data_IF_545300626775
#
_entry.id   IF_545300626775
#
_cell.length_a   1.000
_cell.length_b   1.000
_cell.length_c   1.000
_cell.angle_alpha   90.00
_cell.angle_beta   90.00
_cell.angle_gamma   90.00
#
_symmetry.space_group_name_H-M   'P 1'
#
loop_
_entity.id
_entity.type
_entity.pdbx_description
1 polymer ?
#
# COMPACT_ATOMS: atom_id res chain seq x y z
N UNK A 1 -32.10 -11.98 20.33
CA UNK A 1 -32.33 -11.28 19.99
C UNK A 1 -31.98 -10.74 18.25
N UNK A 2 -32.97 -10.29 17.60
CA UNK A 2 -33.26 -11.26 15.95
C UNK A 2 -31.93 -9.53 15.72
N UNK A 3 -30.80 -9.23 15.44
CA UNK A 3 -30.01 -8.52 15.15
C UNK A 3 -29.90 -7.53 13.95
N UNK A 4 -30.63 -8.26 12.52
CA UNK A 4 -31.20 -8.10 11.46
C UNK A 4 -33.03 -7.08 11.94
N UNK A 5 -33.71 -7.81 12.71
CA UNK A 5 -35.20 -7.18 12.46
C UNK A 5 -34.27 -6.11 13.66
N UNK A 6 -33.45 -5.82 14.42
CA UNK A 6 -33.04 -4.46 14.82
C UNK A 6 -32.53 -3.32 13.66
N UNK A 7 -31.67 -3.82 13.04
CA UNK A 7 -31.09 -2.87 11.83
C UNK A 7 -32.48 -2.93 11.08
N UNK A 8 -33.12 -3.24 10.35
CA UNK A 8 -34.21 -2.98 9.62
C UNK A 8 -35.06 -1.86 9.82
N UNK A 9 -35.08 -2.37 11.46
CA UNK A 9 -36.20 -1.05 12.43
C UNK A 9 -35.44 0.30 12.53
N UNK A 10 -33.99 0.22 12.69
CA UNK A 10 -33.33 1.42 12.43
C UNK A 10 -32.82 1.81 10.99
N UNK A 11 -33.39 1.39 9.99
CA UNK A 11 -33.50 1.75 8.27
C UNK A 11 -34.62 2.53 8.14
N UNK A 12 -35.52 2.65 8.88
CA UNK A 12 -37.11 3.00 8.37
C UNK A 12 -36.79 4.81 8.09
N UNK A 13 -35.95 5.25 9.13
CA UNK A 13 -35.58 6.73 9.23
C UNK A 13 -35.09 6.83 7.60
N UNK A 14 -34.70 6.71 7.33
CA UNK A 14 -33.31 6.45 5.97
C UNK A 14 -34.24 6.26 4.16
N UNK A 15 -35.56 5.71 4.74
CA UNK A 15 -35.65 5.29 3.33
C UNK A 15 -36.21 6.38 2.51
N UNK A 16 -36.51 6.00 1.38
CA UNK A 16 -36.63 7.35 0.34
C UNK A 16 -38.17 7.87 0.98
N UNK A 17 -38.08 9.28 1.19
CA UNK A 17 -39.30 10.09 1.25
C UNK A 17 -39.14 10.63 3.01
N UNK A 18 -38.44 10.08 3.77
CA UNK A 18 -37.81 10.37 5.13
C UNK A 18 -37.05 11.15 5.39
N UNK A 19 -37.19 11.84 6.85
CA UNK A 19 -36.11 12.88 7.53
C UNK A 19 -34.52 12.85 6.84
N UNK A 20 -34.37 11.64 7.07
CA UNK A 20 -33.04 10.92 6.92
C UNK A 20 -32.14 10.44 5.54
N UNK A 21 -33.13 10.71 4.48
CA UNK A 21 -32.59 9.99 3.24
C UNK A 21 -31.51 10.35 2.91
N UNK A 22 -30.97 11.87 3.17
CA UNK A 22 -29.77 12.53 2.46
C UNK A 22 -29.03 11.17 3.26
N UNK A 23 -28.61 10.99 4.19
CA UNK A 23 -27.69 9.77 5.05
C UNK A 23 -27.65 8.38 4.74
N UNK A 24 -28.90 8.24 3.81
CA UNK A 24 -29.01 6.91 3.23
C UNK A 24 -27.99 5.78 3.17
N UNK A 25 -26.92 6.49 2.06
CA UNK A 25 -25.85 5.61 2.12
C UNK A 25 -24.57 5.44 3.30
N UNK A 26 -24.48 5.90 3.82
CA UNK A 26 -23.77 5.82 5.45
C UNK A 26 -24.50 4.91 5.88
N UNK A 27 -26.43 4.83 6.21
CA UNK A 27 -26.17 3.50 6.66
C UNK A 27 -26.53 2.12 5.99
N UNK A 28 -26.85 2.46 4.69
CA UNK A 28 -26.57 0.97 4.29
C UNK A 28 -25.12 0.67 3.91
N UNK A 29 -24.05 1.51 3.98
CA UNK A 29 -22.85 1.42 4.24
C UNK A 29 -22.46 -0.09 5.09
N UNK A 30 -23.50 0.58 6.72
CA UNK A 30 -22.88 -0.46 7.75
C UNK A 30 -23.44 -1.85 7.51
N UNK A 31 -25.30 -1.73 7.18
CA UNK A 31 -25.97 -2.45 6.63
C UNK A 31 -25.22 -3.41 5.61
N UNK A 32 -24.68 -3.27 4.97
CA UNK A 32 -23.79 -4.21 4.12
C UNK A 32 -22.82 -4.55 4.22
N UNK A 33 -21.85 -3.74 5.42
CA UNK A 33 -20.90 -4.37 6.07
C UNK A 33 -21.25 -5.38 6.56
N UNK A 34 -22.27 -5.77 7.58
CA UNK A 34 -22.71 -7.00 8.34
C UNK A 34 -23.51 -7.93 7.75
N UNK A 35 -24.38 -7.34 6.32
CA UNK A 35 -25.02 -8.51 6.23
C UNK A 35 -25.00 -8.53 4.64
N UNK A 36 -25.17 -8.96 3.58
CA UNK A 36 -24.59 -9.10 2.20
C UNK A 36 -26.27 -8.57 1.72
N UNK A 37 -25.98 -7.67 0.59
CA UNK A 37 -27.35 -6.98 0.05
C UNK A 37 -28.62 -8.38 -0.67
N UNK A 38 -30.05 -7.91 -0.49
CA UNK A 38 -30.74 -8.98 -1.26
C UNK A 38 -31.04 -8.34 -1.61
N UNK A 39 -30.38 -7.58 -2.91
CA UNK A 39 -31.11 -7.38 -4.03
C UNK A 39 -30.92 -8.40 -5.40
N UNK A 40 -32.14 -9.02 -5.78
CA UNK A 40 -32.16 -9.92 -7.00
C UNK A 40 -32.59 -8.82 -8.18
N UNK A 41 -32.46 -9.01 -9.33
CA UNK A 41 -33.00 -8.68 -10.84
C UNK A 41 -34.20 -8.89 -10.78
N UNK A 42 -35.35 -7.64 -11.41
CA UNK A 42 -36.62 -7.52 -11.56
C UNK A 42 -36.95 -8.47 -12.72
N UNK A 43 -35.89 -8.47 -14.06
CA UNK A 43 -36.01 -9.44 -14.93
C UNK A 43 -34.32 -9.61 -15.66
N UNK A 44 -34.66 -11.03 -16.43
CA UNK A 44 -33.89 -11.82 -16.59
C UNK A 44 -32.59 -12.67 -15.95
N UNK A 45 -32.16 -12.82 -16.43
CA UNK A 45 -31.05 -13.94 -15.67
C UNK A 45 -30.27 -13.43 -13.70
N UNK A 46 -30.80 -13.76 -12.81
CA UNK A 46 -29.81 -13.06 -11.82
C UNK A 46 -28.85 -13.92 -11.54
N UNK A 47 -27.88 -13.25 -12.34
CA UNK A 47 -25.96 -13.88 -12.39
C UNK A 47 -25.41 -12.78 -10.92
N UNK A 48 -24.64 -13.90 -9.90
CA UNK A 48 -23.87 -13.13 -8.95
C UNK A 48 -22.68 -13.72 -8.63
N UNK A 49 -21.45 -12.88 -8.54
CA UNK A 49 -20.22 -13.37 -8.77
C UNK A 49 -20.12 -14.25 -7.01
N UNK A 50 -19.11 -15.48 -7.15
CA UNK A 50 -18.93 -15.95 -5.99
C UNK A 50 -17.97 -15.18 -4.83
N UNK A 51 -17.38 -14.18 -5.45
CA UNK A 51 -16.38 -13.25 -5.07
C UNK A 51 -16.13 -11.58 -5.24
N UNK A 52 -17.09 -10.89 -4.16
CA UNK A 52 -17.36 -9.55 -4.35
C UNK A 52 -15.74 -8.88 -4.04
N UNK A 53 -16.31 -7.64 -3.83
CA UNK A 53 -15.57 -6.16 -3.24
C UNK A 53 -14.83 -6.65 -2.15
N UNK A 54 -15.55 -6.99 -1.01
CA UNK A 54 -16.23 -7.01 0.25
C UNK A 54 -14.83 -8.00 0.57
N UNK A 55 -15.28 -9.38 -0.18
CA UNK A 55 -14.07 -10.62 -0.07
C UNK A 55 -13.00 -10.28 -0.25
N UNK A 56 -12.85 -9.36 -1.60
CA UNK A 56 -11.39 -9.18 -2.11
C UNK A 56 -10.59 -8.42 -0.68
N UNK A 57 -11.52 -7.32 -0.70
CA UNK A 57 -10.54 -5.86 0.21
C UNK A 57 -10.64 -6.96 2.19
N UNK A 58 -11.37 -7.37 2.07
CA UNK A 58 -10.87 -8.74 3.34
C UNK A 58 -9.74 -9.47 3.25
N UNK A 59 -9.47 -9.99 2.01
CA UNK A 59 -8.28 -10.89 1.91
C UNK A 59 -7.24 -10.41 1.55
N UNK A 60 -7.35 -8.45 1.15
CA UNK A 60 -5.94 -8.09 1.14
C UNK A 60 -5.58 -7.59 3.10
N UNK A 61 -6.71 -7.29 3.58
CA UNK A 61 -6.26 -6.89 5.06
C UNK A 61 -6.10 -8.26 5.16
N UNK A 62 -5.95 -9.55 5.38
CA UNK A 62 -5.60 -10.80 6.40
C UNK A 62 -4.25 -10.77 5.99
N UNK A 63 -3.89 -10.28 4.61
CA UNK A 63 -2.49 -10.69 3.76
C UNK A 63 -1.19 -9.58 4.64
N UNK A 64 -2.08 -8.48 5.06
CA UNK A 64 -1.13 -7.23 6.18
C UNK A 64 -1.05 -7.37 6.94
N UNK A 65 -2.13 -8.64 7.90
CA UNK A 65 -1.88 -8.67 9.42
C UNK A 65 -0.39 -9.52 9.37
N UNK A 66 0.18 -10.06 9.23
CA UNK A 66 1.47 -10.72 9.04
C UNK A 66 2.49 -9.50 9.82
N UNK A 67 2.80 -8.49 8.30
CA UNK A 67 3.79 -7.46 8.44
C UNK A 67 3.22 -6.05 9.65
N UNK A 68 1.91 -6.53 9.79
CA UNK A 68 1.00 -5.56 10.50
C UNK A 68 1.62 -5.99 12.11
N UNK A 69 1.60 -7.54 12.80
CA UNK A 69 1.79 -7.92 13.51
C UNK A 69 3.26 -7.70 14.04
N UNK A 70 4.26 -8.50 13.09
CA UNK A 70 5.63 -7.97 12.84
C UNK A 70 6.22 -6.06 13.12
N UNK A 71 5.25 -5.42 12.84
CA UNK A 71 5.88 -3.72 12.97
C UNK A 71 5.47 -3.56 13.74
N UNK A 72 4.39 -3.96 14.91
CA UNK A 72 4.18 -4.00 16.21
C UNK A 72 5.17 -4.50 16.88
N UNK A 73 5.93 -5.54 16.96
CA UNK A 73 6.66 -6.36 17.39
C UNK A 73 7.59 -5.36 17.64
N UNK A 74 8.35 -5.26 16.61
CA UNK A 74 9.60 -4.65 16.00
C UNK A 74 9.69 -3.37 16.69
N UNK A 75 8.48 -2.59 16.18
CA UNK A 75 8.79 -1.15 17.27
C UNK A 75 8.89 -1.38 18.67
N UNK A 76 8.45 -2.31 19.66
CA UNK A 76 8.86 -2.34 20.48
C UNK A 76 10.00 -2.51 21.51
N UNK A 77 10.43 -4.25 20.20
CA UNK A 77 12.11 -4.68 19.61
C UNK A 77 13.12 -3.22 19.73
N UNK A 78 13.02 -2.48 18.38
CA UNK A 78 13.66 -1.31 18.51
C UNK A 78 13.83 -0.30 19.78
N UNK A 79 12.81 0.10 20.17
CA UNK A 79 12.89 1.05 21.02
C UNK A 79 13.64 0.26 22.92
N UNK A 80 13.35 -0.76 23.03
CA UNK A 80 13.67 -1.61 24.21
C UNK A 80 15.14 -1.93 24.63
N UNK A 81 15.66 -2.13 23.05
CA UNK A 81 17.06 -2.38 22.39
C UNK A 81 17.88 -1.24 22.59
N UNK A 82 17.21 -0.22 22.82
CA UNK A 82 18.19 1.12 22.97
C UNK A 82 18.49 1.44 24.08
N UNK A 83 17.58 0.97 24.98
CA UNK A 83 17.47 0.94 26.33
C UNK A 83 17.80 0.67 27.37
N UNK A 84 18.83 -0.58 26.40
CA UNK A 84 19.64 -2.10 27.26
C UNK A 84 19.05 -2.24 28.67
N UNK A 85 17.04 -2.19 28.40
CA UNK A 85 16.89 -2.59 29.97
C UNK A 85 16.53 -4.18 29.69
N UNK A 86 16.06 -4.95 30.79
CA UNK A 86 15.16 -6.46 30.25
C UNK A 86 13.69 -6.22 29.93
N UNK A 87 13.58 -6.93 29.34
CA UNK A 87 11.94 -6.86 28.19
C UNK A 87 11.57 -8.06 28.14
N UNK A 88 10.29 -8.34 28.46
CA UNK A 88 9.51 -9.23 28.15
C UNK A 88 8.72 -9.05 26.58
N UNK A 89 8.35 -10.33 25.69
CA UNK A 89 7.77 -10.07 24.70
C UNK A 89 5.99 -9.14 24.78
N UNK A 90 5.24 -9.25 25.89
CA UNK A 90 4.37 -8.89 26.04
C UNK A 90 4.29 -7.34 26.15
N UNK A 91 5.86 -6.81 26.54
CA UNK A 91 6.05 -5.44 26.67
C UNK A 91 6.29 -4.74 25.45
N UNK A 92 7.25 -5.45 24.46
CA UNK A 92 7.18 -5.10 23.00
C UNK A 92 5.88 -4.80 22.14
N UNK A 93 4.78 -6.08 22.11
CA UNK A 93 3.65 -5.67 22.09
C UNK A 93 2.89 -4.45 22.83
N UNK A 94 2.72 -4.23 23.35
CA UNK A 94 2.29 -3.17 24.70
C UNK A 94 2.90 -2.02 23.99
N UNK A 95 4.02 -1.46 24.04
CA UNK A 95 4.37 -0.13 23.74
C UNK A 95 4.50 -0.04 21.96
N UNK A 96 4.58 -0.90 20.85
CA UNK A 96 4.01 -0.74 19.92
C UNK A 96 2.74 -0.93 19.73
N UNK A 97 2.14 -1.51 20.04
CA UNK A 97 0.67 -1.19 20.32
C UNK A 97 -0.12 0.45 20.53
N UNK A 98 0.46 0.92 22.05
CA UNK A 98 0.29 1.95 22.11
C UNK A 98 0.34 2.95 21.31
N UNK A 99 1.55 3.12 20.01
CA UNK A 99 1.84 3.69 19.30
C UNK A 99 1.16 3.66 18.04
N UNK A 100 0.97 2.66 17.25
CA UNK A 100 0.67 1.90 15.99
C UNK A 100 -1.13 2.20 16.29
N UNK A 101 -1.51 1.61 17.37
CA UNK A 101 -3.04 1.62 17.14
C UNK A 101 -3.64 3.06 16.92
N UNK A 102 -3.41 3.86 17.81
CA UNK A 102 -4.13 5.60 17.77
C UNK A 102 -3.47 6.06 16.16
N UNK A 103 -2.56 5.20 15.88
CA UNK A 103 -2.18 6.12 14.08
C UNK A 103 -3.39 5.29 13.21
N UNK A 104 -4.05 4.00 13.42
CA UNK A 104 -4.30 3.47 12.36
C UNK A 104 -5.71 4.03 12.94
N UNK A 105 -6.57 4.69 13.91
CA UNK A 105 -7.28 5.22 14.35
C UNK A 105 -7.75 6.23 13.77
N UNK A 106 -6.61 7.17 13.74
CA UNK A 106 -6.98 8.44 13.49
C UNK A 106 -7.19 8.31 11.45
N UNK A 107 -6.17 7.43 11.18
CA UNK A 107 -6.87 7.20 9.72
C UNK A 107 -7.95 6.59 8.88
N UNK A 108 -8.24 5.74 9.71
CA UNK A 108 -10.22 5.58 9.73
C UNK A 108 -11.24 6.46 9.77
N UNK A 109 -10.59 6.66 11.59
CA UNK A 109 -11.70 8.18 11.66
C UNK A 109 -12.20 8.90 10.77
N UNK A 110 -10.57 9.76 10.51
CA UNK A 110 -10.60 10.99 9.46
C UNK A 110 -11.35 10.61 7.73
N UNK A 111 -10.34 9.58 7.40
CA UNK A 111 -10.44 9.08 5.82
C UNK A 111 -12.03 8.41 5.78
N UNK A 112 -13.14 7.86 6.74
CA UNK A 112 -14.20 7.26 6.81
C UNK A 112 -15.26 8.33 6.78
N UNK A 113 -14.99 9.25 7.62
CA UNK A 113 -15.50 10.69 7.58
C UNK A 113 -15.67 11.41 6.59
N UNK A 114 -14.52 11.65 5.83
CA UNK A 114 -14.66 12.32 4.34
C UNK A 114 -15.20 11.63 3.41
N UNK A 115 -15.23 10.07 3.41
CA UNK A 115 -15.78 9.73 2.20
C UNK A 115 -17.17 9.44 2.15
N UNK A 116 -17.46 9.18 3.62
CA UNK A 116 -19.19 8.96 4.01
C UNK A 116 -19.50 10.77 3.75
N UNK A 117 -18.84 11.72 4.36
CA UNK A 117 -19.25 13.33 3.80
C UNK A 117 -19.48 13.22 1.98
N UNK A 118 -18.32 12.97 1.36
CA UNK A 118 -18.72 12.90 -0.12
C UNK A 118 -19.52 11.97 -0.92
N UNK A 119 -19.72 10.87 -0.11
CA UNK A 119 -21.07 9.81 -0.48
C UNK A 119 -22.69 10.44 -0.21
N UNK A 120 -22.63 11.49 0.55
CA UNK A 120 -23.57 11.68 1.05
C UNK A 120 -24.23 13.35 0.28
N UNK A 121 -22.69 13.87 -0.20
CA UNK A 121 -23.26 15.01 -0.67
C UNK A 121 -23.22 15.30 -2.22
N UNK A 122 -22.58 13.82 -3.00
CA UNK A 122 -22.76 12.67 -4.56
C UNK A 122 -23.76 12.03 -4.63
N UNK A 123 -24.44 11.95 -3.35
CA UNK A 123 -25.67 10.48 -3.62
C UNK A 123 -24.95 9.28 -3.89
N UNK A 124 -23.63 8.69 -3.83
CA UNK A 124 -23.45 7.43 -4.32
C UNK A 124 -23.28 6.54 -3.31
N UNK A 125 -22.98 5.17 -3.30
CA UNK A 125 -22.91 3.86 -2.45
C UNK A 125 -21.17 4.30 -2.22
N UNK A 126 -21.00 4.11 -0.72
CA UNK A 126 -19.80 3.87 -0.09
C UNK A 126 -19.29 2.64 -0.69
N UNK A 127 -17.80 2.74 -0.75
CA UNK A 127 -17.32 1.33 -0.91
C UNK A 127 -15.99 0.86 -0.13
N UNK A 128 -16.15 -0.55 0.36
CA UNK A 128 -15.07 -1.15 0.81
C UNK A 128 -13.87 -0.35 1.20
N UNK A 129 -13.44 -0.10 -0.23
CA UNK A 129 -12.10 0.24 -0.51
C UNK A 129 -11.27 0.70 0.35
N UNK A 130 -12.00 2.00 1.16
CA UNK A 130 -11.00 2.27 2.05
C UNK A 130 -10.49 2.05 3.20
N UNK A 131 -10.77 0.01 3.63
CA UNK A 131 -10.68 -0.30 4.29
C UNK A 131 -9.20 -0.71 4.59
N UNK A 132 -8.69 -0.95 3.10
CA UNK A 132 -7.51 -1.41 2.86
C UNK A 132 -6.43 -0.18 2.95
N UNK A 133 -6.99 1.17 2.09
CA UNK A 133 -6.08 2.11 2.37
C UNK A 133 -6.11 2.97 3.75
N UNK A 134 -7.12 2.60 4.93
CA UNK A 134 -6.97 3.22 6.10
C UNK A 134 -5.80 2.17 6.81
N UNK A 135 -5.54 1.22 6.58
CA UNK A 135 -4.59 0.28 7.02
C UNK A 135 -3.27 0.50 6.64
N UNK A 136 -3.13 0.65 5.40
CA UNK A 136 -2.00 0.55 4.69
C UNK A 136 -1.10 1.82 5.19
N UNK A 137 -1.96 3.21 4.74
CA UNK A 137 -1.36 4.16 5.36
C UNK A 137 -0.24 4.59 6.55
N UNK A 138 -0.84 3.83 7.88
CA UNK A 138 0.16 4.09 8.91
C UNK A 138 0.89 3.06 8.90
N UNK A 139 1.06 1.85 7.96
CA UNK A 139 1.89 0.75 7.94
C UNK A 139 2.84 1.35 7.19
N UNK A 140 3.21 2.43 6.62
CA UNK A 140 4.06 2.87 5.48
C UNK A 140 4.58 4.26 6.28
N UNK A 141 4.02 4.53 7.68
CA UNK A 141 4.94 5.96 7.98
C UNK A 141 5.85 5.35 8.99
N UNK A 142 6.55 6.62 9.78
CA UNK A 142 7.61 6.41 11.19
C UNK A 142 6.78 6.48 11.95
N UNK A 143 7.25 5.87 13.10
CA UNK A 143 6.47 5.21 14.61
C UNK A 143 5.99 6.63 15.09
N UNK A 144 6.67 7.63 15.09
CA UNK A 144 6.74 9.19 16.31
C UNK A 144 6.28 10.05 15.24
N UNK A 145 5.51 10.05 13.82
CA UNK A 145 4.71 10.80 13.33
C UNK A 145 3.42 11.48 14.17
N UNK A 146 3.71 12.67 14.57
CA UNK A 146 2.24 13.82 15.15
C UNK A 146 0.79 12.85 14.28
N UNK A 147 0.22 12.57 15.11
CA UNK A 147 -1.32 12.09 14.60
C UNK A 147 -1.94 12.86 13.81
N UNK A 148 -1.92 13.96 14.17
CA UNK A 148 -2.50 15.16 13.27
C UNK A 148 -2.16 15.45 11.53
N UNK A 149 -0.61 14.83 11.64
CA UNK A 149 -0.27 14.91 10.56
C UNK A 149 -0.49 13.45 9.79
N UNK A 150 -0.66 12.60 10.46
CA UNK A 150 -1.83 11.29 10.08
C UNK A 150 -2.54 11.77 9.33
N UNK A 151 -3.75 12.57 10.36
CA UNK A 151 -4.93 12.98 9.70
C UNK A 151 -4.92 14.04 8.26
N UNK A 152 -3.84 15.14 8.30
CA UNK A 152 -4.01 15.78 7.61
C UNK A 152 -3.55 15.05 6.05
N UNK A 153 -2.37 14.05 6.35
CA UNK A 153 -2.07 13.66 5.12
C UNK A 153 -3.09 12.46 4.31
N UNK A 154 -3.72 11.71 5.42
CA UNK A 154 -5.30 10.81 4.89
C UNK A 154 -6.00 11.79 4.34
N UNK A 155 -6.35 12.84 4.47
CA UNK A 155 -7.44 13.71 4.11
C UNK A 155 -7.16 14.01 2.59
N UNK A 156 -5.50 14.94 3.05
CA UNK A 156 -4.81 14.84 1.51
C UNK A 156 -5.46 13.76 0.43
N UNK A 157 -5.23 12.94 0.70
CA UNK A 157 -4.77 11.55 0.02
C UNK A 157 -6.43 11.28 -0.68
N UNK A 158 -7.57 11.43 0.37
CA UNK A 158 -8.40 10.95 0.23
C UNK A 158 -9.51 11.86 -0.74
N UNK A 159 -9.21 13.35 -0.08
CA UNK A 159 -9.51 14.41 -1.15
C UNK A 159 -9.07 14.10 -2.70
N UNK A 160 -8.10 14.40 -2.40
CA UNK A 160 -7.08 15.00 -3.71
C UNK A 160 -6.57 13.62 -4.31
N UNK A 161 -6.40 12.74 -3.69
CA UNK A 161 -6.17 11.54 -4.20
C UNK A 161 -6.85 10.09 -5.14
N UNK A 162 -7.95 10.55 -4.19
CA UNK A 162 -9.47 9.67 -4.66
C UNK A 162 -10.70 10.23 -5.44
N UNK A 163 -11.01 11.07 -3.83
CA UNK A 163 -12.38 12.20 -4.12
C UNK A 163 -12.83 12.88 -5.54
N UNK A 164 -11.45 13.36 -5.64
CA UNK A 164 -11.16 14.51 -6.63
C UNK A 164 -11.40 14.07 -8.10
N UNK A 165 -10.90 12.60 -8.10
CA UNK A 165 -10.99 11.54 -9.64
C UNK A 165 -12.19 11.23 -9.59
N UNK A 166 -13.29 11.24 -8.84
CA UNK A 166 -14.62 10.71 -8.74
C UNK A 166 -14.91 9.54 -7.78
N UNK A 167 -13.74 8.75 -6.91
CA UNK A 167 -14.30 8.42 -5.84
C UNK A 167 -13.39 6.83 -6.15
N UNK A 168 -13.87 5.53 -5.08
CA UNK A 168 -13.09 4.19 -5.41
C UNK A 168 -12.55 3.78 -6.92
N UNK A 169 -11.96 3.53 -7.10
CA UNK A 169 -11.85 3.00 -8.26
C UNK A 169 -11.68 4.09 -9.90
N UNK A 170 -11.06 5.23 -9.45
CA UNK A 170 -11.27 6.33 -10.05
C UNK A 170 -9.87 7.12 -10.06
N UNK A 171 -9.18 6.08 -9.17
CA UNK A 171 -8.01 7.17 -8.44
C UNK A 171 -6.94 6.65 -9.68
N UNK A 172 -5.87 7.93 -9.92
CA UNK A 172 -4.94 7.88 -10.51
C UNK A 172 -3.44 6.94 -10.54
N UNK A 173 -3.35 7.70 -8.91
CA UNK A 173 -2.72 6.91 -7.76
C UNK A 173 -3.04 6.27 -6.88
N UNK A 174 -1.78 5.55 -6.53
CA UNK A 174 -2.12 4.33 -5.11
C UNK A 174 -2.32 5.82 -4.02
N UNK A 175 -3.78 5.73 -3.30
CA UNK A 175 -4.12 6.99 -2.23
C UNK A 175 -3.26 6.54 -1.13
N UNK A 176 -2.79 5.51 -0.46
CA UNK A 176 -1.63 5.21 0.44
C UNK A 176 -0.29 6.51 0.32
N UNK A 177 -0.24 5.58 -1.46
CA UNK A 177 1.16 6.56 -1.46
C UNK A 177 1.21 7.97 -1.52
N UNK A 178 0.18 8.26 -2.10
CA UNK A 178 -0.11 9.92 -1.98
C UNK A 178 -0.14 10.36 -1.00
N UNK A 179 -0.70 9.67 0.13
CA UNK A 179 -0.79 10.08 1.66
C UNK A 179 0.49 10.41 2.47
N UNK A 180 1.84 9.50 1.85
CA UNK A 180 2.71 9.52 2.63
C UNK A 180 3.60 10.12 1.84
N UNK A 181 3.17 10.43 0.17
CA UNK A 181 4.38 11.76 -0.61
C UNK A 181 3.89 12.90 0.34
N UNK A 182 2.62 13.28 0.62
CA UNK A 182 2.02 14.57 0.84
C UNK A 182 2.91 14.69 2.42
N UNK A 183 2.69 13.67 3.72
CA UNK A 183 3.75 14.07 4.67
C UNK A 183 5.30 13.99 4.44
N UNK A 184 5.86 13.14 3.16
CA UNK A 184 6.86 13.15 2.91
C UNK A 184 7.54 14.84 2.53
N UNK A 185 6.85 15.50 2.01
CA UNK A 185 7.35 16.25 1.34
C UNK A 185 7.12 18.12 2.30
N UNK A 186 6.13 17.79 2.58
CA UNK A 186 5.64 18.39 3.74
C UNK A 186 6.24 18.70 4.85
N UNK A 187 6.32 17.95 5.57
CA UNK A 187 6.98 17.44 6.86
C UNK A 187 7.74 16.10 6.64
N UNK A 188 9.50 17.06 5.92
CA UNK A 188 10.11 16.14 5.74
C UNK A 188 11.26 15.87 7.24
N UNK A 189 11.20 16.61 8.13
CA UNK A 189 11.70 16.28 9.57
C UNK A 189 10.93 15.18 10.34
N UNK A 190 9.84 14.99 9.79
CA UNK A 190 8.94 13.77 10.71
C UNK A 190 9.25 12.44 9.53
N UNK A 191 9.78 12.60 8.41
CA UNK A 191 9.83 11.92 7.45
C UNK A 191 10.67 10.99 7.01
N UNK A 192 11.89 11.75 7.32
CA UNK A 192 13.16 11.27 7.02
C UNK A 192 14.64 11.80 8.03
N UNK A 193 15.26 11.01 7.88
CA UNK A 193 16.49 11.25 9.52
C UNK A 193 16.69 10.11 10.40
N UNK A 194 17.54 10.37 11.10
CA UNK A 194 17.80 9.43 12.17
C UNK A 194 17.18 9.06 13.10
N UNK A 195 16.14 9.57 13.18
CA UNK A 195 15.88 9.92 14.53
C UNK A 195 14.06 9.44 14.62
N UNK A 196 13.26 9.21 13.49
CA UNK A 196 12.13 9.25 13.08
C UNK A 196 11.43 7.68 13.18
N UNK A 197 12.55 6.71 13.08
CA UNK A 197 12.28 4.79 12.67
C UNK A 197 12.20 4.17 14.03
N UNK A 198 12.91 5.22 15.22
CA UNK A 198 12.91 4.02 16.55
C UNK A 198 11.67 5.63 17.47
N UNK A 199 11.38 4.56 18.19
CA UNK A 199 9.96 5.09 18.97
C UNK A 199 10.45 5.97 20.02
N UNK A 200 10.31 7.49 20.08
CA UNK A 200 11.32 8.02 21.41
C UNK A 200 12.74 8.32 20.99
N UNK A 201 13.19 8.04 19.76
CA UNK A 201 14.80 7.91 19.87
C UNK A 201 15.47 9.27 20.35
N UNK A 202 14.96 10.27 19.73
CA UNK A 202 15.55 11.69 20.56
C UNK A 202 15.67 11.76 22.22
N UNK A 203 14.99 10.84 22.70
CA UNK A 203 15.07 11.05 24.38
C UNK A 203 15.84 9.96 25.16
N UNK A 204 16.43 9.32 24.20
CA UNK A 204 17.16 8.37 24.34
C UNK A 204 18.75 8.95 24.35
N UNK A 205 19.93 9.07 25.15
CA UNK A 205 21.44 9.46 24.91
C UNK A 205 22.10 8.18 23.77
N UNK A 206 22.27 8.93 22.81
CA UNK A 206 23.03 8.12 21.70
C UNK A 206 21.93 7.45 20.83
N UNK A 207 20.74 7.47 21.24
CA UNK A 207 19.63 6.90 20.22
C UNK A 207 19.75 7.37 18.78
N UNK A 208 19.83 5.92 17.84
CA UNK A 208 19.51 6.11 16.56
C UNK A 208 18.72 5.19 15.79
N UNK A 209 17.82 5.36 15.03
CA UNK A 209 17.17 4.97 14.11
C UNK A 209 17.04 4.79 12.70
N UNK A 210 18.50 5.26 12.19
CA UNK A 210 19.26 5.47 10.88
C UNK A 210 18.87 3.82 9.99
N UNK A 211 17.98 4.53 9.11
CA UNK A 211 17.42 2.95 7.85
C UNK A 211 19.00 2.49 7.66
N UNK A 212 18.94 1.39 6.73
CA UNK A 212 20.32 0.47 6.32
C UNK A 212 20.46 1.34 4.40
N UNK A 213 19.38 1.77 4.26
CA UNK A 213 19.55 3.01 3.07
C UNK A 213 20.03 3.95 3.35
N UNK A 214 19.40 4.56 4.48
CA UNK A 214 20.25 6.05 4.84
C UNK A 214 22.03 5.83 5.38
N UNK A 215 22.16 5.36 6.36
CA UNK A 215 23.50 4.70 6.33
C UNK A 215 24.09 4.52 5.15
N UNK A 216 24.28 4.03 4.09
CA UNK A 216 24.69 3.65 2.72
C UNK A 216 24.67 5.38 2.10
N UNK A 217 23.35 6.15 2.14
CA UNK A 217 23.62 7.54 1.52
C UNK A 217 24.48 7.97 2.09
N UNK A 218 25.06 8.20 3.25
CA UNK A 218 25.57 8.82 3.89
C UNK A 218 27.07 8.95 3.54
N UNK A 219 27.21 7.57 2.75
CA UNK A 219 28.54 6.81 2.49
C UNK A 219 29.47 6.13 3.24
N UNK A 220 28.96 5.96 4.25
CA UNK A 220 28.86 5.04 5.40
C UNK A 220 29.18 3.34 4.80
N UNK A 221 30.23 2.66 4.96
CA UNK A 221 30.26 0.96 4.72
C UNK A 221 30.05 0.29 5.43
N UNK A 222 29.92 -0.09 7.02
CA UNK A 222 30.38 -0.39 8.02
C UNK A 222 28.26 -0.55 7.74
N UNK A 223 27.66 -1.39 7.68
CA UNK A 223 26.39 -1.97 8.32
C UNK A 223 25.85 -2.71 9.61
N UNK A 224 25.88 -2.32 10.79
CA UNK A 224 25.54 -2.70 12.00
C UNK A 224 24.39 -4.21 11.65
N UNK A 225 23.95 -4.48 11.11
CA UNK A 225 23.18 -5.58 10.69
C UNK A 225 23.30 -6.17 9.64
N UNK A 226 23.39 -7.69 10.01
CA UNK A 226 23.37 -9.08 9.21
C UNK A 226 22.29 -9.06 8.28
N UNK A 227 22.66 -9.65 6.94
CA UNK A 227 21.53 -9.86 5.86
C UNK A 227 20.09 -10.71 6.23
N UNK A 228 20.74 -11.74 7.39
CA UNK A 228 19.90 -12.24 8.13
C UNK A 228 18.50 -11.42 8.65
N UNK A 229 19.38 -10.33 9.37
CA UNK A 229 18.43 -9.59 10.23
C UNK A 229 17.77 -8.76 9.66
N UNK A 230 18.32 -8.12 8.49
CA UNK A 230 17.50 -7.51 7.19
C UNK A 230 16.48 -8.19 6.80
N UNK A 231 16.77 -9.54 6.45
CA UNK A 231 15.66 -10.38 6.08
C UNK A 231 14.45 -10.15 7.08
N UNK A 232 14.28 -10.98 8.53
CA UNK A 232 13.68 -11.28 9.18
C UNK A 232 12.99 -9.70 9.68
N UNK A 233 13.64 -8.50 9.38
CA UNK A 233 13.46 -7.52 9.53
C UNK A 233 13.20 -7.02 10.88
N UNK A 234 14.45 -7.01 11.63
CA UNK A 234 15.10 -6.38 13.52
C UNK A 234 15.65 -5.56 12.94
N UNK A 235 15.11 -4.86 12.22
CA UNK A 235 15.65 -2.96 11.86
C UNK A 235 15.32 -1.65 11.99
N UNK A 236 15.59 -0.74 11.84
CA UNK A 236 14.41 0.21 11.95
C UNK A 236 14.01 0.56 10.57
N UNK A 237 13.04 0.97 10.39
CA UNK A 237 12.34 1.47 9.04
C UNK A 237 10.61 1.60 9.51
N UNK A 238 10.01 1.83 8.47
CA UNK A 238 8.23 2.06 8.72
C UNK A 238 7.84 0.64 9.12
N UNK A 239 6.66 1.52 10.15
CA UNK A 239 5.99 0.60 10.88
C UNK A 239 6.01 -1.23 10.17
N UNK A 240 5.42 -1.12 9.05
CA UNK A 240 5.46 -2.67 8.66
C UNK A 240 6.15 -3.01 7.45
N UNK A 241 7.18 -2.42 7.47
CA UNK A 241 7.88 -2.20 5.52
C UNK A 241 9.00 -3.10 5.75
N UNK A 242 9.66 -3.54 7.07
CA UNK A 242 10.92 -3.86 7.61
C UNK A 242 10.94 -5.22 7.24
N UNK A 243 9.90 -6.07 7.49
CA UNK A 243 10.53 -7.88 7.84
C UNK A 243 9.95 -7.99 6.19
N UNK A 244 10.99 -8.36 5.40
CA UNK A 244 10.37 -9.29 3.79
C UNK A 244 10.22 -10.69 3.95
N UNK A 245 10.15 -11.43 5.37
CA UNK A 245 9.56 -12.40 5.50
C UNK A 245 7.50 -12.11 6.02
N UNK A 246 7.23 -11.65 6.48
CA UNK A 246 5.98 -10.94 6.55
C UNK A 246 5.37 -10.89 5.54
N UNK A 247 6.02 -9.74 4.66
CA UNK A 247 5.31 -9.60 3.59
C UNK A 247 5.60 -10.69 2.36
N UNK A 248 6.33 -11.84 1.99
CA UNK A 248 6.57 -12.86 1.52
C UNK A 248 5.11 -13.86 2.20
N UNK A 249 4.86 -14.10 3.56
CA UNK A 249 3.53 -14.67 4.17
C UNK A 249 1.91 -13.87 3.31
N UNK A 250 2.23 -12.43 3.12
CA UNK A 250 1.23 -11.63 2.88
C UNK A 250 1.17 -12.30 0.78
N UNK A 251 2.14 -12.14 0.46
CA UNK A 251 2.46 -12.16 -1.33
C UNK A 251 1.61 -13.40 -1.55
N UNK A 252 1.86 -14.30 -0.43
CA UNK A 252 1.57 -16.06 -0.63
C UNK A 252 0.26 -16.15 -0.81
N UNK A 253 -0.29 -15.75 0.31
CA UNK A 253 -1.84 -15.04 0.55
C UNK A 253 -2.29 -14.97 -0.88
N UNK A 254 -2.19 -13.64 -1.07
CA UNK A 254 -2.40 -12.52 -2.34
C UNK A 254 -2.17 -13.70 -3.98
N UNK A 255 -1.27 -14.28 -3.98
CA UNK A 255 -1.15 -15.13 -5.18
C UNK A 255 -2.24 -15.93 -5.04
N UNK A 256 -2.02 -16.96 -3.84
CA UNK A 256 -2.92 -18.03 -3.50
C UNK A 256 -4.29 -18.07 -4.11
N UNK A 257 -5.15 -16.34 -3.04
CA UNK A 257 -6.29 -15.57 -3.70
C UNK A 257 -6.38 -15.80 -4.72
N UNK A 258 -5.65 -15.12 -5.88
CA UNK A 258 -5.38 -14.70 -7.09
C UNK A 258 -5.99 -13.08 -7.40
N UNK A 259 -6.16 -12.65 -6.04
CA UNK A 259 -6.25 -11.19 -5.97
C UNK A 259 -4.95 -9.94 -5.92
N UNK A 260 -3.99 -10.79 -5.73
CA UNK A 260 -2.59 -9.87 -6.32
C UNK A 260 -1.93 -10.77 -7.56
N UNK A 261 -1.26 -9.51 -7.99
CA UNK A 261 -0.74 -9.97 -9.44
C UNK A 261 0.44 -10.47 -9.56
N UNK A 262 0.77 -12.05 -9.62
CA UNK A 262 2.06 -12.29 -9.25
C UNK A 262 2.73 -11.74 -10.73
N UNK A 263 2.58 -11.33 -11.77
CA UNK A 263 3.27 -10.62 -12.82
C UNK A 263 4.14 -9.74 -12.43
N UNK A 264 3.22 -8.63 -11.72
CA UNK A 264 3.59 -7.27 -11.51
C UNK A 264 4.92 -7.57 -10.38
N UNK A 265 4.48 -8.66 -9.24
CA UNK A 265 5.88 -8.96 -8.43
C UNK A 265 7.23 -9.20 -8.81
N UNK A 266 6.78 -10.73 -9.95
CA UNK A 266 7.99 -10.86 -10.36
C UNK A 266 8.45 -10.28 -11.34
N UNK A 267 8.18 -9.44 -12.34
CA UNK A 267 8.40 -8.24 -13.35
C UNK A 267 9.43 -6.73 -12.28
N UNK A 268 8.84 -6.84 -11.28
CA UNK A 268 9.34 -5.89 -10.64
C UNK A 268 10.75 -6.18 -9.78
N UNK A 269 10.88 -7.69 -9.65
CA UNK A 269 11.66 -8.08 -8.94
C UNK A 269 13.18 -8.38 -9.89
N UNK A 270 12.69 -8.62 -10.85
CA UNK A 270 14.00 -8.59 -12.03
C UNK A 270 14.17 -7.36 -12.40
N UNK A 271 13.36 -6.60 -12.71
CA UNK A 271 13.65 -5.41 -13.14
C UNK A 271 14.76 -4.39 -11.94
N UNK A 272 14.32 -4.74 -10.71
CA UNK A 272 14.98 -4.22 -9.57
C UNK A 272 16.84 -5.29 -9.40
N UNK A 273 16.65 -6.60 -9.62
CA UNK A 273 17.96 -7.85 -9.60
C UNK A 273 18.60 -7.12 -11.22
N UNK A 274 18.16 -6.75 -12.44
CA UNK A 274 19.06 -6.18 -13.29
C UNK A 274 19.82 -5.10 -13.25
N UNK A 275 19.08 -4.08 -12.67
CA UNK A 275 19.92 -2.89 -12.41
C UNK A 275 20.95 -2.58 -11.11
N UNK A 276 20.32 -3.45 -9.80
CA UNK A 276 20.97 -3.69 -8.86
C UNK A 276 22.51 -4.29 -9.67
N UNK A 277 22.63 -5.39 -10.55
CA UNK A 277 23.86 -5.87 -10.91
C UNK A 277 24.34 -4.98 -12.03
N UNK A 278 23.94 -4.31 -12.81
CA UNK A 278 24.46 -3.30 -13.75
C UNK A 278 25.32 -2.87 -12.40
N UNK A 279 24.58 -2.02 -11.68
CA UNK A 279 25.33 -0.86 -10.40
C UNK A 279 26.40 -1.47 -9.34
N UNK A 280 25.97 -3.02 -9.07
CA UNK A 280 27.36 -4.01 -8.46
C UNK A 280 28.42 -4.13 -9.76
N UNK A 281 28.36 -3.71 -10.69
CA UNK A 281 29.40 -3.91 -11.57
C UNK A 281 30.33 -2.83 -11.67
N UNK A 282 29.55 -1.58 -11.90
CA UNK A 282 30.13 -0.10 -11.25
C UNK A 282 31.02 0.40 -10.57
N UNK A 283 29.93 -0.12 -9.26
CA UNK A 283 30.15 0.08 -7.90
C UNK A 283 31.12 1.39 -7.41
N UNK A 284 30.48 2.74 -8.02
CA UNK A 284 31.01 3.82 -8.53
C UNK A 284 30.98 4.93 -6.62
N UNK A 285 29.30 4.19 -5.62
CA UNK A 285 29.41 4.66 -4.77
C UNK A 285 28.85 3.10 -3.59
N UNK A 286 28.49 3.43 -2.18
CA UNK A 286 28.53 2.18 -1.65
C UNK A 286 26.74 1.95 -2.06
N UNK A 287 25.87 2.68 -2.20
CA UNK A 287 24.48 2.16 -2.73
C UNK A 287 24.33 1.55 -3.68
N UNK A 288 25.78 1.50 -4.72
CA UNK A 288 26.19 0.62 -6.16
C UNK A 288 26.97 -0.43 -5.91
N UNK A 289 27.55 -0.63 -4.80
CA UNK A 289 28.28 -1.82 -3.71
C UNK A 289 27.83 -2.31 -3.23
N UNK A 290 26.16 -1.93 -2.65
CA UNK A 290 25.39 -2.70 -1.95
C UNK A 290 24.84 -4.04 -2.86
N UNK A 291 24.87 -5.42 -2.07
CA UNK A 291 24.19 -6.23 -2.68
C UNK A 291 22.74 -6.12 -3.44
N UNK A 292 22.46 -6.59 -4.85
CA UNK A 292 21.31 -6.68 -5.64
C UNK A 292 20.26 -7.30 -4.74
N UNK A 293 20.38 -8.82 -4.17
CA UNK A 293 19.71 -8.82 -2.93
C UNK A 293 19.21 -8.37 -2.01
N UNK A 294 20.04 -7.28 -1.37
CA UNK A 294 20.20 -6.59 -0.28
C UNK A 294 19.09 -5.24 -0.26
N UNK A 295 18.82 -5.05 -1.49
CA UNK A 295 17.85 -3.99 -2.15
C UNK A 295 16.91 -4.42 -2.23
N UNK A 296 16.24 -5.96 -2.59
CA UNK A 296 15.11 -5.84 -2.14
C UNK A 296 14.25 -6.33 -0.68
N UNK A 297 15.47 -6.90 0.23
CA UNK A 297 14.86 -6.96 1.16
C UNK A 297 14.57 -6.14 1.89
N UNK A 298 15.49 -4.70 2.02
CA UNK A 298 15.40 -3.20 2.83
C UNK A 298 14.37 -2.27 1.83
N UNK A 299 14.52 -1.53 2.69
CA UNK A 299 14.10 0.29 2.33
C UNK A 299 12.47 -0.30 1.16
N UNK A 300 11.61 -1.32 1.90
CA UNK A 300 10.04 -0.88 1.80
C UNK A 300 9.77 -1.73 0.38
N UNK A 301 10.85 -2.17 -0.24
CA UNK A 301 10.83 -2.36 -1.48
C UNK A 301 9.97 -3.84 -1.47
N UNK A 302 10.01 -4.73 -1.29
CA UNK A 302 8.86 -6.21 -0.93
C UNK A 302 7.86 -5.95 -0.52
N UNK A 303 7.57 -4.96 0.03
CA UNK A 303 5.95 -4.62 0.41
C UNK A 303 5.30 -3.42 -0.60
N UNK A 304 6.30 -2.57 -1.21
CA UNK A 304 6.05 -1.58 -1.95
C UNK A 304 5.09 -2.59 -3.39
N UNK A 305 6.45 -3.31 -3.48
CA UNK A 305 5.94 -4.54 -4.54
C UNK A 305 4.69 -5.22 -4.66
N UNK A 306 4.46 -5.99 -3.26
CA UNK A 306 3.44 -6.83 -2.81
C UNK A 306 2.01 -6.18 -3.04
N UNK A 307 2.08 -5.10 -2.13
CA UNK A 307 0.78 -4.40 -1.85
C UNK A 307 0.36 -3.37 -2.47
N UNK A 308 1.28 -2.42 -2.77
CA UNK A 308 0.88 -0.86 -3.87
C UNK A 308 1.16 -1.16 -5.28
N UNK A 309 2.19 -1.66 -5.42
CA UNK A 309 2.04 -2.03 -7.32
C UNK A 309 1.10 -2.81 -7.32
N UNK A 310 0.30 -3.93 -6.81
CA UNK A 310 -0.41 -4.69 -7.52
C UNK A 310 -2.05 -4.38 -6.99
N UNK A 311 -2.03 -2.78 -6.88
CA UNK A 311 -3.14 -2.33 -6.72
C UNK A 311 -4.02 -2.69 -7.83
N UNK A 312 -5.33 -2.76 -8.12
CA UNK A 312 -6.22 -3.15 -9.06
C UNK A 312 -6.44 -1.82 -9.57
N UNK A 313 -6.66 -1.12 -8.94
CA UNK A 313 -6.82 0.44 -10.08
C UNK A 313 -6.15 1.31 -10.35
N UNK A 314 -5.10 1.42 -9.92
CA UNK A 314 -3.99 2.59 -10.20
C UNK A 314 -2.94 1.45 -10.91
N UNK A 315 -2.51 0.45 -11.40
CA UNK A 315 -1.81 -0.75 -11.69
C UNK A 315 -2.31 -0.93 -12.76
N UNK A 316 -1.71 -1.62 -14.12
CA UNK A 316 -1.93 -2.01 -15.54
C UNK A 316 -3.25 -3.21 -15.37
N UNK A 317 -3.87 -2.76 -16.37
CA UNK A 317 -4.99 -4.14 -16.50
C UNK A 317 -4.61 -5.20 -17.61
N UNK A 318 -3.74 -4.39 -18.61
CA UNK A 318 -3.50 -5.76 -19.28
C UNK A 318 -2.05 -6.70 -19.08
N UNK A 319 -2.39 -8.36 -19.08
CA UNK A 319 -1.26 -8.80 -19.03
C UNK A 319 0.09 -8.80 -19.24
N UNK A 320 0.68 -7.63 -20.55
CA UNK A 320 1.63 -7.34 -20.85
C UNK A 320 2.01 -6.47 -20.66
N UNK A 321 1.07 -5.47 -19.78
CA UNK A 321 1.22 -3.82 -19.41
C UNK A 321 1.94 -4.66 -17.74
N UNK A 322 0.98 -5.20 -17.09
CA UNK A 322 1.32 -5.88 -16.20
C UNK A 322 3.47 -5.85 -15.74
N UNK A 323 3.73 -6.90 -17.14
CA UNK A 323 5.19 -7.31 -16.74
C UNK A 323 5.88 -5.78 -17.42
N UNK A 324 5.18 -4.75 -18.06
CA UNK A 324 6.14 -3.88 -18.44
C UNK A 324 6.16 -3.00 -16.98
N UNK A 325 5.09 -2.85 -16.67
CA UNK A 325 4.65 -1.88 -15.12
C UNK A 325 5.96 -2.40 -14.20
N UNK A 326 5.62 -3.42 -13.82
CA UNK A 326 6.49 -4.14 -12.95
C UNK A 326 7.76 -3.86 -13.00
N UNK A 327 8.01 -4.32 -13.98
CA UNK A 327 9.68 -4.10 -14.38
C UNK A 327 10.16 -2.85 -14.80
N UNK A 328 9.51 -1.46 -14.51
CA UNK A 328 9.76 -0.33 -14.68
C UNK A 328 9.94 0.11 -13.35
N UNK A 329 9.01 -0.40 -12.26
CA UNK A 329 8.87 -0.10 -11.23
C UNK A 329 10.19 -0.55 -10.90
N UNK A 330 10.71 -1.89 -10.81
CA UNK A 330 11.80 -2.35 -10.46
C UNK A 330 12.87 -1.52 -10.44
N UNK A 331 13.34 -1.30 -12.07
CA UNK A 331 14.64 -0.21 -12.62
C UNK A 331 14.44 0.99 -11.61
N UNK A 332 13.22 1.49 -11.90
CA UNK A 332 12.75 3.14 -11.47
C UNK A 332 13.40 3.07 -9.85
N UNK A 333 12.86 2.21 -8.61
CA UNK A 333 13.37 1.64 -7.48
C UNK A 333 14.95 2.07 -7.22
N UNK A 334 15.55 1.53 -7.89
CA UNK A 334 17.22 1.13 -7.87
C UNK A 334 17.79 2.38 -8.00
N UNK A 335 17.36 2.99 -9.49
CA UNK A 335 17.96 4.67 -9.65
C UNK A 335 17.64 5.22 -9.03
N UNK A 336 16.26 5.37 -8.52
CA UNK A 336 16.09 6.55 -7.18
C UNK A 336 16.76 6.55 -6.24
N UNK A 337 16.94 4.99 -5.63
CA UNK A 337 17.54 4.82 -4.67
C UNK A 337 19.20 5.09 -4.39
N UNK A 338 19.92 4.82 -6.03
CA UNK A 338 21.51 5.13 -6.09
C UNK A 338 21.86 6.49 -6.27
N UNK A 339 20.37 7.82 -7.29
CA UNK A 339 20.71 9.06 -7.02
C UNK A 339 20.36 9.63 -6.66
N UNK A 340 19.39 9.65 -6.23
CA UNK A 340 18.43 10.58 -5.09
C UNK A 340 19.03 10.19 -3.44
N UNK A 341 19.65 11.06 -2.65
CA UNK A 341 20.36 11.01 -1.49
C UNK A 341 19.24 11.43 -0.49
N UNK A 342 18.45 12.05 -1.21
CA UNK A 342 17.56 12.63 -0.67
C UNK A 342 16.24 11.78 -0.06
N UNK A 343 16.07 11.23 -0.77
CA UNK A 343 15.14 9.80 -0.71
C UNK A 343 15.65 8.53 -1.53
N UNK A 344 16.57 7.77 -0.36
CA UNK A 344 17.08 6.60 -1.01
C UNK A 344 16.41 5.15 -0.28
N UNK A 345 14.86 5.54 -0.23
CA UNK A 345 13.93 4.29 -0.26
C UNK A 345 13.70 4.03 -1.16
N UNK A 346 13.27 4.77 -2.64
CA UNK A 346 12.89 5.10 -3.61
C UNK A 346 11.96 4.07 -4.03
N UNK A 347 11.22 3.57 -3.39
CA UNK A 347 9.80 2.63 -3.80
C UNK A 347 8.68 3.54 -4.15
N UNK A 348 8.07 3.84 -3.58
CA UNK A 348 6.90 5.01 -3.70
C UNK A 348 6.86 5.74 -4.63
N UNK A 349 8.29 6.73 -4.65
CA UNK A 349 8.40 7.12 -5.96
C UNK A 349 7.89 6.63 -7.56
N UNK A 350 8.88 5.35 -7.62
CA UNK A 350 8.85 4.18 -8.32
C UNK A 350 7.37 4.03 -8.85
N UNK A 351 6.61 3.81 -7.95
CA UNK A 351 5.18 3.23 -7.79
C UNK A 351 4.40 4.85 -8.07
N UNK A 352 4.21 5.65 -7.50
CA UNK A 352 3.55 6.97 -7.54
C UNK A 352 4.24 7.17 -9.54
N UNK A 353 5.07 7.28 -9.87
CA UNK A 353 5.92 7.40 -11.65
C UNK A 353 5.12 6.54 -12.04
N UNK A 354 4.61 5.33 -11.82
CA UNK A 354 4.86 4.29 -12.59
C UNK A 354 3.02 4.54 -12.79
N UNK A 355 1.80 4.50 -11.33
CA UNK A 355 0.74 4.54 -11.66
C UNK A 355 0.37 6.18 -12.65
N UNK A 356 1.27 6.99 -13.10
CA UNK A 356 0.60 7.83 -13.99
C UNK A 356 0.88 7.49 -15.72
N UNK A 357 1.88 6.37 -15.58
CA UNK A 357 2.42 5.93 -16.98
C UNK A 357 1.71 4.75 -17.13
N UNK A 358 0.47 3.61 -16.43
CA UNK A 358 0.34 2.88 -16.57
C UNK A 358 -1.19 2.96 -17.40
N UNK A 359 -2.36 4.14 -17.81
CA UNK A 359 -2.98 3.93 -18.60
C UNK A 359 -2.24 3.91 -19.90
N UNK A 360 -1.26 4.52 -20.22
CA UNK A 360 -0.46 4.82 -21.31
C UNK A 360 -0.20 3.61 -21.59
N UNK A 361 0.53 2.60 -20.99
CA UNK A 361 1.07 1.02 -21.36
C UNK A 361 0.01 0.55 -21.78
N UNK A 362 -1.09 0.51 -20.73
CA UNK A 362 -2.13 -0.22 -21.25
C UNK A 362 -2.92 0.29 -22.65
N UNK A 363 -2.86 1.71 -22.87
CA UNK A 363 -3.04 2.11 -24.15
C UNK A 363 -2.48 1.43 -25.44
N UNK A 364 -1.51 1.53 -25.57
CA UNK A 364 -0.16 0.79 -26.43
C UNK A 364 -0.18 -0.38 -26.98
N UNK A 365 -0.63 -1.48 -25.61
CA UNK A 365 -0.98 -2.93 -25.54
C UNK A 365 -2.37 -2.86 -26.31
N UNK A 366 -3.41 -2.23 -25.74
CA UNK A 366 -4.50 -2.41 -26.32
C UNK A 366 -4.24 -1.87 -28.26
N UNK A 367 -3.43 -1.26 -28.74
CA UNK A 367 -3.63 -0.33 -29.85
C UNK A 367 -2.86 -1.92 -30.44
N UNK A 368 -2.18 -2.61 -29.85
CA UNK A 368 -1.29 -3.52 -30.78
C UNK A 368 -1.78 -4.71 -31.02
N UNK A 369 -2.82 -4.84 -29.96
CA UNK A 369 -3.94 -6.32 -30.14
C UNK A 369 -4.52 -5.88 -30.84
N UNK A 370 -5.54 -4.53 -31.63
CA UNK A 370 -6.54 -4.16 -32.46
C UNK A 370 -5.83 -3.96 -33.85
N UNK A 371 -4.47 -3.93 -34.09
CA UNK A 371 -3.78 -3.80 -35.45
C UNK A 371 -3.38 -5.64 -35.47
N UNK A 372 -3.44 -6.32 -34.68
CA UNK A 372 -3.07 -7.75 -34.90
C UNK A 372 -4.03 -8.46 -35.32
N UNK A 373 -5.50 -8.30 -34.97
CA UNK A 373 -6.52 -8.40 -35.46
C UNK A 373 -6.93 -8.50 -36.36
N UNK A 374 -7.00 -6.98 -36.89
CA UNK A 374 -7.27 -6.66 -38.11
C UNK A 374 -6.16 -7.45 -39.12
N UNK A 375 -4.64 -7.60 -38.68
CA UNK A 375 -4.06 -7.89 -39.71
C UNK A 375 -4.30 -9.74 -40.31
N UNK A 376 -5.19 -10.09 -39.27
CA UNK A 376 -6.05 -11.37 -39.16
C UNK A 376 -7.07 -11.75 -39.87
N UNK A 377 -8.11 -10.53 -39.56
CA UNK A 377 -8.87 -10.76 -40.37
C UNK A 377 -8.99 -10.12 -41.96
N UNK A 378 -8.15 -9.87 -42.54
CA UNK A 378 -7.85 -9.44 -43.65
C UNK A 378 -7.08 -11.05 -44.41
N UNK A 379 -6.38 -11.44 -43.87
CA UNK A 379 -5.61 -12.37 -44.27
C UNK A 379 -6.58 -13.51 -44.39
N UNK A 380 -7.62 -13.70 -43.29
CA UNK A 380 -8.84 -14.68 -43.77
C UNK A 380 -9.79 -14.58 -44.87
N UNK A 381 -9.60 -13.25 -45.09
CA UNK A 381 -10.55 -12.60 -46.05
C UNK A 381 -10.14 -12.88 -47.55
N UNK A 382 -8.53 -12.36 -47.84
CA UNK A 382 -7.67 -12.90 -48.80
C UNK A 382 -8.02 -14.97 -48.93
N UNK A 383 -8.42 -15.39 -47.85
CA UNK A 383 -7.77 -17.12 -48.13
C UNK A 383 -9.41 -17.59 -48.58
N UNK A 384 -10.30 -16.68 -48.63
CA UNK A 384 -11.48 -16.88 -48.91
C UNK A 384 -12.07 -16.35 -50.51
N UNK A 385 -11.45 -15.55 -50.65
CA UNK A 385 -11.34 -15.18 -52.32
C UNK A 385 -10.38 -16.35 -53.14
#
# INVERSE_FOLDING_TARGET
MNIRKTIDNLKKPFNKGEKWERFAPAFNALDTFLYVPNHTTKHGAHIRDAVDLKRTMITVIIALLPALFYGIYNTGFQYYSQLDVEYNTIDLFIHGSAKIVPMIAVSYIVGLTIEFAFAVFRGHEINEGYLVTGLLIPMIMPVDIPLWMVGLSVAFAVIIGKEAFGGTGMNILNPALTARAFAFFAYPTYMSGNQVWVSEASNIDGGSGETILGILASGESILPYEPLQMFMGSIPGSIAETSTLMVLIGAFILIFTGVGSWRIMVSGVIGAAITGLLFNVWGANELMSFSWINHMIVGGFAFGIVFMATDPVSATQTVKGKWIYGLLIGIFCILIRVFNPAYPEGVMLAILLMNVFAPTIDHYVVEANIKRRKKRGIKTAVNIV
#
